data_IF_064926228921
#
_entry.id   IF_064926228921
#
_cell.length_a   1.000
_cell.length_b   1.000
_cell.length_c   1.000
_cell.angle_alpha   90.00
_cell.angle_beta   90.00
_cell.angle_gamma   90.00
#
_symmetry.space_group_name_H-M   'P 1'
#
loop_
_entity.id
_entity.type
_entity.pdbx_description
1 polymer ?
#
# COMPACT_ATOMS: atom_id res chain seq x y z
N UNK A 1 -18.69 14.61 12.43
CA UNK A 1 -18.50 12.87 12.40
C UNK A 1 -17.96 13.04 14.20
N UNK A 2 -18.13 11.94 14.68
CA UNK A 2 -17.68 12.35 16.73
C UNK A 2 -17.16 11.05 16.03
N UNK A 3 -15.96 11.01 15.65
CA UNK A 3 -14.67 10.20 15.73
C UNK A 3 -14.23 9.89 17.24
N UNK A 4 -14.71 8.80 17.37
CA UNK A 4 -13.68 8.34 19.19
C UNK A 4 -12.69 8.37 19.19
N UNK A 5 -11.89 9.39 20.09
CA UNK A 5 -10.77 9.42 20.74
C UNK A 5 -10.23 8.08 21.25
N UNK A 6 -8.87 7.99 21.14
CA UNK A 6 -8.45 6.75 21.89
C UNK A 6 -8.61 5.17 21.26
N UNK A 7 -8.50 4.77 19.64
CA UNK A 7 -9.03 3.46 19.39
C UNK A 7 -8.00 4.01 17.99
N UNK A 8 -6.51 2.67 17.89
CA UNK A 8 -6.22 2.60 16.93
C UNK A 8 -6.82 1.27 16.03
N UNK A 9 -6.68 1.11 14.51
CA UNK A 9 -6.83 0.34 13.85
C UNK A 9 -6.07 -0.90 14.23
N UNK A 10 -4.71 -0.67 14.23
CA UNK A 10 -3.87 -1.88 14.23
C UNK A 10 -3.20 -2.30 12.73
N UNK A 11 -4.24 -1.82 11.94
CA UNK A 11 -3.95 -2.10 10.67
C UNK A 11 -3.51 -1.11 9.62
N UNK A 12 -3.67 0.17 10.64
CA UNK A 12 -2.71 1.17 9.42
C UNK A 12 -0.96 1.13 9.80
N UNK A 13 -0.26 1.40 8.23
CA UNK A 13 0.49 1.22 8.12
C UNK A 13 1.20 2.42 7.10
N UNK A 14 2.21 3.37 8.46
CA UNK A 14 2.77 4.56 8.21
C UNK A 14 4.10 4.80 7.39
N UNK A 15 4.42 4.58 6.13
CA UNK A 15 5.47 4.55 5.15
C UNK A 15 5.63 5.75 4.89
N UNK A 16 5.33 7.16 4.94
CA UNK A 16 5.72 8.36 5.15
C UNK A 16 6.38 8.92 5.53
N UNK A 17 8.00 8.65 5.69
CA UNK A 17 8.81 9.01 5.80
C UNK A 17 9.75 8.04 5.90
N UNK A 18 9.31 7.12 5.56
CA UNK A 18 10.32 5.89 5.02
C UNK A 18 10.73 6.50 3.17
N UNK A 19 11.78 7.55 2.75
CA UNK A 19 12.46 7.47 1.70
C UNK A 19 12.65 5.83 1.61
N UNK A 20 11.99 5.15 0.56
CA UNK A 20 12.54 3.82 -0.13
C UNK A 20 14.02 3.86 0.31
N UNK A 21 14.73 3.14 0.94
CA UNK A 21 15.99 3.40 1.52
C UNK A 21 16.53 2.22 -0.17
N UNK A 22 16.46 3.15 -0.84
CA UNK A 22 17.54 3.23 -2.09
C UNK A 22 18.96 2.80 -1.67
N UNK A 23 19.44 2.01 -1.47
CA UNK A 23 20.51 1.39 -0.81
C UNK A 23 21.10 2.24 -1.88
N UNK A 24 22.08 2.95 -1.55
CA UNK A 24 22.98 3.29 -2.50
C UNK A 24 23.66 2.29 -3.09
N UNK A 25 22.97 1.29 -3.79
CA UNK A 25 23.46 0.62 -4.83
C UNK A 25 23.86 1.57 -5.79
N UNK A 26 25.45 1.52 -5.81
CA UNK A 26 26.08 2.11 -7.51
C UNK A 26 25.14 1.65 -8.30
N UNK A 27 24.52 2.69 -9.03
CA UNK A 27 23.94 1.41 -9.79
C UNK A 27 25.35 1.61 -11.25
N UNK A 28 25.75 0.32 -10.98
CA UNK A 28 26.54 0.19 -12.10
C UNK A 28 26.22 -0.19 -13.36
N UNK A 29 25.77 0.85 -13.65
CA UNK A 29 25.72 0.64 -15.46
C UNK A 29 26.07 0.16 -16.37
N UNK A 30 26.14 -0.40 -17.36
CA UNK A 30 26.85 -1.27 -18.24
C UNK A 30 28.15 -1.38 -18.19
N UNK A 31 28.26 0.31 -18.35
CA UNK A 31 30.14 0.42 -18.09
C UNK A 31 30.60 -0.32 -17.07
N UNK A 32 30.30 0.33 -16.36
CA UNK A 32 30.28 0.35 -14.43
C UNK A 32 30.22 -1.71 -14.60
N UNK A 33 29.71 -2.34 -15.21
CA UNK A 33 29.54 -3.82 -14.95
C UNK A 33 30.49 -4.39 -15.91
N UNK A 34 31.41 -4.12 -16.96
CA UNK A 34 32.27 -3.98 -17.81
C UNK A 34 33.32 -3.56 -17.10
N UNK A 35 33.97 -2.80 -16.60
CA UNK A 35 35.24 -2.41 -15.86
C UNK A 35 35.32 -3.24 -14.30
N UNK A 36 34.28 -3.60 -13.65
CA UNK A 36 34.40 -4.92 -13.07
C UNK A 36 34.96 -6.10 -13.27
N UNK A 37 34.28 -6.70 -14.49
CA UNK A 37 34.87 -7.87 -15.13
C UNK A 37 36.23 -7.72 -15.39
N UNK A 38 36.71 -6.38 -16.01
CA UNK A 38 38.12 -6.60 -16.77
C UNK A 38 38.92 -6.27 -15.14
N UNK A 39 38.72 -5.53 -14.23
CA UNK A 39 39.27 -5.70 -13.13
C UNK A 39 39.38 -6.81 -12.44
N UNK A 40 38.31 -7.97 -12.28
CA UNK A 40 38.36 -9.40 -12.00
C UNK A 40 39.54 -10.04 -12.75
N UNK A 41 39.30 -9.84 -14.20
CA UNK A 41 40.25 -10.44 -15.02
C UNK A 41 42.03 -10.21 -14.99
N UNK A 42 42.12 -9.25 -14.59
CA UNK A 42 43.44 -8.75 -14.78
C UNK A 42 44.03 -8.89 -12.73
N UNK A 43 43.30 -8.45 -12.35
CA UNK A 43 43.70 -8.41 -10.73
C UNK A 43 43.27 -9.51 -9.90
N UNK A 44 42.73 -10.18 -10.31
CA UNK A 44 41.93 -12.00 -9.92
C UNK A 44 40.86 -11.20 -8.73
N UNK A 45 40.09 -10.64 -8.33
CA UNK A 45 39.26 -9.94 -7.49
C UNK A 45 38.04 -11.26 -7.74
N UNK A 46 37.62 -11.81 -6.58
CA UNK A 46 36.50 -12.83 -7.10
C UNK A 46 35.14 -11.90 -6.64
N UNK A 47 34.83 -11.97 -8.00
CA UNK A 47 33.34 -11.19 -7.66
C UNK A 47 32.29 -11.93 -7.73
N UNK A 48 32.53 -13.35 -7.33
CA UNK A 48 31.01 -13.98 -7.33
C UNK A 48 30.25 -13.52 -6.21
N UNK A 49 30.90 -12.77 -4.86
CA UNK A 49 29.66 -11.95 -3.67
C UNK A 49 28.51 -10.87 -4.65
N UNK A 50 29.93 -10.08 -5.87
CA UNK A 50 28.62 -9.59 -6.37
C UNK A 50 28.08 -9.74 -7.68
N UNK A 51 28.24 -11.43 -7.99
CA UNK A 51 27.15 -11.69 -9.03
C UNK A 51 26.08 -12.64 -8.47
N UNK A 52 26.62 -13.76 -7.31
CA UNK A 52 25.57 -14.00 -7.01
C UNK A 52 24.38 -13.69 -5.90
N UNK A 53 24.19 -12.25 -6.22
CA UNK A 53 22.97 -11.59 -6.02
C UNK A 53 21.69 -11.76 -6.64
N UNK A 54 21.37 -12.96 -6.89
CA UNK A 54 20.28 -13.53 -7.89
C UNK A 54 19.28 -13.01 -6.56
N UNK A 55 17.88 -12.18 -7.06
CA UNK A 55 16.84 -11.69 -6.12
C UNK A 55 16.37 -12.42 -5.05
N UNK A 56 17.60 -12.63 -4.48
CA UNK A 56 15.80 -13.19 -2.75
C UNK A 56 15.16 -11.88 -3.08
N UNK A 57 13.73 -11.87 -3.42
CA UNK A 57 13.22 -10.90 -2.83
C UNK A 57 12.99 -11.49 -1.14
N UNK A 58 13.41 -10.61 -0.34
CA UNK A 58 13.54 -10.32 0.94
C UNK A 58 12.00 -10.48 1.30
N UNK A 59 11.58 -11.37 1.67
CA UNK A 59 9.92 -11.08 2.46
C UNK A 59 9.67 -9.80 3.13
N UNK A 60 8.68 -9.25 2.74
CA UNK A 60 8.11 -8.11 3.20
C UNK A 60 8.58 -7.98 4.37
N UNK A 61 9.60 -6.93 4.93
CA UNK A 61 9.46 -7.01 6.35
C UNK A 61 8.53 -6.75 6.79
N UNK A 62 8.21 -7.43 8.24
CA UNK A 62 7.22 -7.47 8.96
C UNK A 62 6.57 -5.94 9.16
N UNK A 63 6.16 -5.54 8.71
CA UNK A 63 5.88 -3.80 8.58
C UNK A 63 4.60 -3.77 9.46
N UNK A 64 5.24 -3.70 10.68
CA UNK A 64 3.98 -3.20 12.02
C UNK A 64 3.25 -2.23 11.80
N UNK A 65 1.96 -2.14 12.33
CA UNK A 65 1.37 -1.08 11.94
C UNK A 65 1.57 -0.12 13.07
N UNK A 66 1.87 1.10 12.49
CA UNK A 66 2.25 2.28 13.09
C UNK A 66 0.77 3.45 13.46
N UNK A 67 1.30 3.95 15.03
CA UNK A 67 0.17 5.27 15.26
C UNK A 67 0.91 6.15 14.55
N UNK A 68 0.26 6.82 13.89
CA UNK A 68 0.07 7.73 12.68
C UNK A 68 0.57 9.37 14.13
N UNK A 69 1.27 9.98 14.04
CA UNK A 69 1.70 11.39 14.96
C UNK A 69 1.30 12.37 14.51
N UNK A 70 0.80 12.39 13.34
CA UNK A 70 -0.25 14.00 12.99
C UNK A 70 -1.63 13.67 12.67
N UNK A 71 -2.17 14.80 12.33
CA UNK A 71 -3.21 14.56 12.67
C UNK A 71 -3.88 14.62 11.24
N UNK A 72 -3.75 14.04 10.27
CA UNK A 72 -4.12 13.48 8.86
C UNK A 72 -4.18 12.27 9.13
N UNK A 73 -3.27 11.74 9.56
CA UNK A 73 -2.79 9.99 9.71
C UNK A 73 -4.03 9.73 10.90
N UNK A 74 -4.08 10.46 12.16
CA UNK A 74 -5.28 9.85 13.22
C UNK A 74 -6.18 10.28 13.05
N UNK A 75 -6.80 11.09 11.23
CA UNK A 75 -8.30 10.73 10.69
C UNK A 75 -8.61 10.04 10.18
N UNK A 76 -7.44 9.63 9.52
CA UNK A 76 -7.51 8.21 8.77
C UNK A 76 -7.50 7.06 9.09
N UNK A 77 -6.63 6.73 10.62
CA UNK A 77 -7.14 5.73 11.34
C UNK A 77 -8.45 5.77 12.28
N UNK A 78 -8.96 6.75 12.56
CA UNK A 78 -10.30 6.86 13.30
C UNK A 78 -11.29 6.57 12.64
N UNK A 79 -11.31 6.72 11.07
CA UNK A 79 -11.90 6.32 9.98
C UNK A 79 -11.73 4.85 9.56
N UNK A 80 -10.72 4.68 9.37
CA UNK A 80 -10.81 3.11 9.26
C UNK A 80 -11.41 2.45 10.45
N UNK A 81 -10.90 2.39 11.86
CA UNK A 81 -11.56 1.81 12.73
C UNK A 81 -13.21 1.86 12.58
N UNK A 82 -13.76 2.96 12.33
CA UNK A 82 -14.83 2.86 12.34
C UNK A 82 -15.75 2.26 11.27
N UNK A 83 -14.66 1.53 10.03
CA UNK A 83 -15.47 1.16 8.99
C UNK A 83 -14.85 -0.28 9.35
N UNK A 84 -14.09 -1.22 10.14
CA UNK A 84 -14.07 -2.17 10.62
C UNK A 84 -14.94 -2.78 11.98
N UNK A 85 -15.49 -1.83 12.14
CA UNK A 85 -16.37 -1.77 13.45
C UNK A 85 -18.22 -2.23 12.78
N UNK A 86 -18.14 -1.31 11.88
CA UNK A 86 -19.15 -1.47 10.80
C UNK A 86 -19.38 -3.21 10.00
N UNK A 87 -18.31 -2.92 9.63
CA UNK A 87 -18.48 -4.56 8.59
C UNK A 87 -17.78 -5.37 9.55
N UNK A 88 -17.44 -5.85 10.50
CA UNK A 88 -17.33 -6.69 11.76
C UNK A 88 -18.53 -7.04 11.93
N UNK A 89 -19.50 -5.68 12.11
CA UNK A 89 -21.09 -6.27 12.70
C UNK A 89 -21.79 -7.17 12.03
N UNK A 90 -21.58 -6.47 10.63
CA UNK A 90 -22.23 -7.00 9.16
C UNK A 90 -21.71 -8.14 9.41
N UNK A 91 -20.64 -8.61 9.22
CA UNK A 91 -20.04 -10.26 8.78
C UNK A 91 -20.81 -10.93 10.45
N UNK A 92 -20.67 -10.30 11.17
CA UNK A 92 -21.20 -11.15 12.33
C UNK A 92 -22.43 -11.25 12.38
N UNK A 93 -23.75 -10.20 12.53
CA UNK A 93 -24.69 -11.00 11.80
C UNK A 93 -25.14 -11.84 10.48
N UNK A 94 -24.21 -11.80 10.06
CA UNK A 94 -24.72 -13.32 9.22
C UNK A 94 -23.83 -14.42 9.40
N UNK A 95 -23.39 -14.15 10.54
CA UNK A 95 -22.50 -15.62 11.17
C UNK A 95 -21.30 -15.82 10.78
N UNK A 96 -20.37 -14.66 9.32
CA UNK A 96 -19.19 -14.84 9.39
C UNK A 96 -18.19 -13.91 9.88
N UNK A 97 -16.74 -14.39 9.42
CA UNK A 97 -15.82 -13.27 10.18
C UNK A 97 -15.38 -12.60 9.41
N UNK A 98 -15.15 -10.63 9.51
CA UNK A 98 -15.17 -9.92 8.78
C UNK A 98 -13.04 -9.99 9.12
N UNK A 99 -12.47 -10.05 7.66
CA UNK A 99 -11.37 -9.80 7.96
C UNK A 99 -11.16 -8.24 7.59
N UNK A 100 -10.35 -7.12 8.39
CA UNK A 100 -9.91 -6.53 7.92
C UNK A 100 -8.80 -6.29 6.83
N UNK A 101 -8.93 -5.29 6.42
CA UNK A 101 -7.79 -4.97 5.38
C UNK A 101 -6.93 -4.26 5.71
N UNK A 102 -5.81 -4.37 5.61
CA UNK A 102 -4.00 -2.90 5.70
C UNK A 102 -4.57 -1.89 5.31
N UNK A 103 -4.01 -0.89 6.08
CA UNK A 103 -4.24 0.66 4.99
C UNK A 103 -2.76 0.99 5.18
N UNK A 104 -2.14 1.19 4.12
CA UNK A 104 -0.67 1.92 3.70
C UNK A 104 -0.95 3.31 2.83
N UNK A 105 -0.25 4.27 4.57
CA UNK A 105 -0.15 5.77 3.88
C UNK A 105 1.20 5.80 3.42
N UNK A 106 1.36 7.03 2.15
CA UNK A 106 2.76 6.69 2.10
C UNK A 106 2.81 8.11 0.74
N UNK A 107 4.24 8.01 0.21
CA UNK A 107 4.51 9.74 -0.18
C UNK A 107 4.66 9.27 -1.84
N UNK A 108 4.49 9.62 -2.83
CA UNK A 108 4.48 9.96 -4.39
C UNK A 108 4.20 8.46 -4.88
N UNK A 109 5.52 7.02 -4.74
CA UNK A 109 5.63 5.66 -4.91
C UNK A 109 5.42 4.93 -3.81
N UNK A 110 4.61 3.73 -3.99
CA UNK A 110 4.85 2.49 -3.16
C UNK A 110 4.74 1.22 -4.05
N UNK A 111 5.27 0.19 -3.29
CA UNK A 111 5.51 -1.26 -3.91
C UNK A 111 4.42 -1.96 -3.42
N UNK A 112 3.31 -2.26 -4.64
CA UNK A 112 2.56 -3.41 -4.26
C UNK A 112 2.21 -4.47 -4.61
N UNK A 113 1.72 -5.52 -3.83
CA UNK A 113 1.62 -6.97 -4.92
C UNK A 113 1.26 -6.51 -6.17
N UNK A 114 0.50 -5.99 -6.44
CA UNK A 114 -0.35 -5.27 -7.50
C UNK A 114 0.38 -4.36 -8.32
N UNK A 115 1.72 -4.24 -8.02
CA UNK A 115 2.71 -3.33 -9.21
C UNK A 115 2.68 -1.90 -8.71
N UNK A 116 3.20 -1.33 -8.86
CA UNK A 116 4.15 -0.05 -8.29
C UNK A 116 2.60 1.49 -8.08
N UNK A 117 2.04 1.36 -6.85
CA UNK A 117 1.30 2.67 -6.52
C UNK A 117 1.70 4.11 -6.89
N UNK A 118 1.06 4.98 -7.42
CA UNK A 118 1.59 6.12 -7.62
C UNK A 118 0.99 7.40 -7.33
N UNK A 119 1.01 8.27 -6.37
CA UNK A 119 -0.27 9.19 -6.01
C UNK A 119 -1.04 9.91 -7.02
N UNK A 120 -0.51 10.32 -8.33
CA UNK A 120 -1.25 10.59 -9.74
C UNK A 120 -2.06 9.47 -9.90
N UNK A 121 -2.00 7.90 -9.41
CA UNK A 121 -3.34 6.98 -9.68
C UNK A 121 -4.52 7.40 -8.76
N UNK A 122 -4.27 8.40 -7.64
CA UNK A 122 -4.98 8.64 -6.59
C UNK A 122 -5.21 7.23 -5.71
N UNK A 123 -6.13 7.25 -4.54
CA UNK A 123 -6.45 6.11 -4.05
C UNK A 123 -6.75 4.78 -4.45
N UNK A 124 -6.19 3.35 -3.94
CA UNK A 124 -6.58 2.75 -4.39
C UNK A 124 -6.76 1.20 -3.44
N UNK A 125 -7.24 0.09 -3.41
CA UNK A 125 -7.50 -1.13 -3.04
C UNK A 125 -6.38 -2.19 -4.40
N UNK A 126 -5.93 -2.78 -3.24
CA UNK A 126 -5.06 -3.97 -4.25
C UNK A 126 -5.01 -5.48 -3.57
N UNK A 127 -6.64 -6.18 -4.38
CA UNK A 127 -7.11 -7.23 -4.12
C UNK A 127 -5.70 -8.64 -3.85
N UNK A 128 -4.34 -8.48 -4.18
CA UNK A 128 -3.39 -9.42 -4.05
C UNK A 128 -3.11 -9.52 -2.85
N UNK A 129 -2.62 -8.27 -2.22
CA UNK A 129 -2.15 -7.99 -0.65
C UNK A 129 -3.25 -7.54 0.27
N UNK A 130 -4.53 -7.39 -0.15
CA UNK A 130 -6.13 -6.75 0.48
C UNK A 130 -5.42 -5.52 1.31
N UNK A 131 -4.76 -4.60 0.81
CA UNK A 131 -4.12 -3.61 1.26
C UNK A 131 -4.92 -2.13 0.50
N UNK A 132 -5.29 -1.22 1.41
CA UNK A 132 -5.42 -0.02 0.69
C UNK A 132 -4.52 1.22 0.67
N UNK A 133 -3.96 1.47 -0.15
CA UNK A 133 -3.13 2.67 -0.56
C UNK A 133 -3.18 3.92 -0.63
N UNK A 134 -2.93 5.00 0.04
CA UNK A 134 -3.11 6.16 0.11
C UNK A 134 -2.05 7.24 0.48
N UNK A 135 -2.07 8.01 -0.92
CA UNK A 135 -1.17 9.14 -0.74
C UNK A 135 -1.93 10.25 -0.03
N UNK A 136 -1.72 11.10 1.07
CA UNK A 136 -2.47 12.41 1.42
C UNK A 136 -2.30 13.70 0.53
N UNK A 137 -1.71 13.71 -0.43
CA UNK A 137 -1.56 14.60 -1.34
C UNK A 137 -2.82 14.39 -1.89
N UNK A 138 -3.62 13.31 -2.26
CA UNK A 138 -5.03 13.35 -3.02
C UNK A 138 -5.67 14.28 -2.32
N UNK A 139 -5.94 14.24 -1.29
CA UNK A 139 -6.83 14.90 -0.55
C UNK A 139 -6.51 16.24 -0.25
N UNK A 140 -5.33 16.82 -0.55
CA UNK A 140 -5.32 18.43 -0.63
C UNK A 140 -5.79 18.37 -2.21
N UNK A 141 -5.66 18.02 -3.47
CA UNK A 141 -6.24 17.99 -4.71
C UNK A 141 -7.53 18.06 -4.49
N UNK A 142 -8.39 16.84 -3.56
CA UNK A 142 -9.89 17.12 -3.28
C UNK A 142 -10.43 18.35 -3.11
N UNK A 143 -9.67 19.39 -2.17
CA UNK A 143 -9.83 20.38 -1.01
C UNK A 143 -9.88 20.92 -2.39
N UNK A 144 -8.96 21.66 -3.27
CA UNK A 144 -8.85 22.65 -4.08
C UNK A 144 -9.89 22.39 -5.44
N UNK A 145 -10.33 21.25 -5.49
CA UNK A 145 -11.90 20.74 -6.40
C UNK A 145 -12.98 21.45 -5.76
N UNK A 146 -12.74 21.52 -4.71
CA UNK A 146 -14.39 22.16 -3.89
C UNK A 146 -14.38 20.97 -2.84
N UNK A 147 -14.24 19.19 -2.55
CA UNK A 147 -14.48 18.41 -1.92
C UNK A 147 -13.89 18.87 -0.66
N UNK A 148 -14.50 19.52 0.29
CA UNK A 148 -14.25 19.93 1.53
C UNK A 148 -14.32 19.10 2.49
N UNK A 149 -13.66 18.71 3.67
CA UNK A 149 -13.94 18.51 4.77
C UNK A 149 -13.82 16.97 5.14
N UNK A 150 -13.59 16.74 6.13
CA UNK A 150 -13.79 15.41 6.55
C UNK A 150 -14.67 14.12 6.27
N UNK A 151 -15.86 14.29 5.34
CA UNK A 151 -16.65 13.37 5.10
C UNK A 151 -16.38 13.20 3.63
N UNK A 152 -15.37 13.73 3.01
CA UNK A 152 -14.90 13.39 1.29
C UNK A 152 -13.73 12.54 1.77
N UNK A 153 -13.04 13.06 2.79
CA UNK A 153 -12.19 11.65 3.57
C UNK A 153 -12.19 10.15 3.66
N UNK A 154 -13.63 10.40 4.81
CA UNK A 154 -13.93 9.42 4.99
C UNK A 154 -15.01 8.41 3.85
N UNK A 155 -15.25 9.07 2.98
CA UNK A 155 -15.99 8.39 1.76
C UNK A 155 -15.22 7.80 0.51
N UNK A 156 -13.88 8.23 0.26
CA UNK A 156 -12.37 7.89 0.00
C UNK A 156 -12.74 6.13 0.23
N UNK A 157 -12.26 6.84 1.86
CA UNK A 157 -11.70 5.44 2.76
C UNK A 157 -12.51 4.25 2.26
N UNK A 158 -13.69 4.25 3.02
CA UNK A 158 -15.10 3.76 3.00
C UNK A 158 -15.26 3.10 1.26
N UNK A 159 -15.20 3.55 0.11
CA UNK A 159 -15.01 3.21 -1.03
C UNK A 159 -14.07 2.28 -1.03
N UNK A 160 -12.83 2.38 -0.78
CA UNK A 160 -11.47 1.40 -1.10
C UNK A 160 -11.57 0.24 -0.15
N UNK A 161 -12.33 0.19 1.28
CA UNK A 161 -12.73 -0.74 2.34
C UNK A 161 -13.77 -1.28 1.45
N UNK A 162 -14.32 -1.14 0.72
CA UNK A 162 -16.03 -1.18 0.13
C UNK A 162 -15.31 -2.56 -1.19
N UNK A 163 -14.22 -1.95 -1.65
CA UNK A 163 -13.16 -3.05 -2.71
C UNK A 163 -12.69 -3.81 -2.20
N UNK A 164 -11.98 -4.01 -0.90
CA UNK A 164 -12.02 -5.04 -0.08
C UNK A 164 -13.06 -5.82 0.58
N UNK A 165 -13.89 -5.20 0.66
CA UNK A 165 -15.27 -6.81 1.03
C UNK A 165 -16.07 -7.14 -0.15
N UNK A 166 -15.46 -6.09 -1.28
CA UNK A 166 -16.29 -7.34 -2.89
C UNK A 166 -15.19 -8.35 -3.25
N UNK A 167 -14.05 -7.97 -2.75
CA UNK A 167 -12.90 -9.00 -3.22
C UNK A 167 -13.05 -10.13 -2.06
N UNK A 168 -12.91 -9.81 -0.84
CA UNK A 168 -13.95 -11.32 0.01
C UNK A 168 -14.80 -12.15 -0.50
N UNK A 169 -15.81 -11.27 -1.37
CA UNK A 169 -17.22 -11.54 -1.56
C UNK A 169 -16.98 -12.48 -3.25
N UNK A 170 -15.34 -12.34 -3.61
CA UNK A 170 -15.40 -13.35 -4.69
C UNK A 170 -15.68 -12.21 -5.84
N UNK A 171 -16.47 -10.92 -5.93
CA UNK A 171 -17.62 -10.48 -7.04
C UNK A 171 -16.39 -9.31 -7.69
N UNK A 172 -14.83 -9.17 -7.30
CA UNK A 172 -13.68 -8.32 -8.05
C UNK A 172 -13.27 -9.82 -9.03
N UNK A 173 -13.52 -10.94 -8.94
CA UNK A 173 -12.90 -12.32 -9.62
C UNK A 173 -14.08 -12.45 -10.70
N UNK A 174 -15.04 -12.55 -10.42
CA UNK A 174 -16.53 -12.33 -11.54
C UNK A 174 -16.61 -11.39 -12.55
N UNK A 175 -15.90 -10.20 -12.21
CA UNK A 175 -15.97 -9.22 -13.03
C UNK A 175 -15.24 -8.97 -14.08
N UNK A 176 -13.69 -9.59 -14.20
CA UNK A 176 -12.36 -10.07 -14.90
C UNK A 176 -13.31 -11.04 -15.83
N UNK A 177 -13.68 -12.27 -15.25
CA UNK A 177 -13.76 -13.56 -15.99
C UNK A 177 -15.45 -12.94 -16.79
N UNK A 178 -16.19 -11.99 -16.75
CA UNK A 178 -17.12 -11.81 -17.44
C UNK A 178 -16.53 -10.54 -18.69
N UNK A 179 -15.46 -10.13 -18.35
CA UNK A 179 -15.09 -8.91 -19.43
C UNK A 179 -13.91 -9.81 -20.52
N UNK A 180 -13.36 -10.81 -20.07
CA UNK A 180 -12.71 -11.69 -21.22
C UNK A 180 -13.91 -13.11 -22.20
N UNK A 181 -14.85 -12.79 -21.49
CA UNK A 181 -16.04 -13.50 -21.94
C UNK A 181 -16.49 -12.87 -23.43
N UNK A 182 -16.14 -11.58 -23.91
CA UNK A 182 -17.19 -10.44 -24.86
C UNK A 182 -16.53 -10.19 -25.36
N UNK A 183 -14.71 -10.84 -25.49
CA UNK A 183 -14.28 -10.64 -26.67
C UNK A 183 -13.83 -12.09 -27.27
#
# INVERSE_FOLDING_TARGET
MLIRPGRSSGNLIDRRGSSGGGGRGVGIGLGGMLLVLIASFFFGVDIRPLLGGGGSSAPPANEQASDPTDEAGQMIDAILVETEEVWGDLYRQSGETYREPNLVLYTDLTPTSCGTGQAAMGPFYCPNDQTVYIDLSFFRQLQRMGAQGEFAIAYVIAHEVAHHVQNLEGLLSASRSNQMSVQ
#
